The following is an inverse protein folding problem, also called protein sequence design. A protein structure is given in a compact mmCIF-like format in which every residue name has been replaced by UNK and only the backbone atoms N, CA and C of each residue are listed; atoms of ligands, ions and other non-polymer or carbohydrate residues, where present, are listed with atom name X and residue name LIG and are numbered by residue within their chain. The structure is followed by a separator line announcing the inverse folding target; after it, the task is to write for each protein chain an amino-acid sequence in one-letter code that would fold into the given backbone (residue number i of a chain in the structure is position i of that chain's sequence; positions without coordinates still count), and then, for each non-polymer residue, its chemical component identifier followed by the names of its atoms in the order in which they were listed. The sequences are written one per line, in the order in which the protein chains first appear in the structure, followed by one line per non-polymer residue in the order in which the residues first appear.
data_IF_766088379585
#
_entry.id   IF_766088379585
#
_cell.length_a   1.000
_cell.length_b   1.000
_cell.length_c   1.000
_cell.angle_alpha   90.00
_cell.angle_beta   90.00
_cell.angle_gamma   90.00
#
_symmetry.space_group_name_H-M   'P 1'
#
loop_
_entity.id
_entity.type
_entity.pdbx_description
1 polymer ?
#
# COMPACT_ATOMS: atom_id res chain seq x y z
N UNK A 1 -15.76 -86.55 -26.02
CA UNK A 1 -16.65 -85.02 -26.48
C UNK A 1 -16.47 -84.31 -25.75
N UNK A 2 -15.48 -83.46 -26.26
CA UNK A 2 -14.68 -82.40 -25.93
C UNK A 2 -15.20 -80.91 -25.83
N UNK A 3 -15.70 -80.65 -25.17
CA UNK A 3 -16.28 -78.61 -25.45
C UNK A 3 -15.48 -77.93 -24.81
N UNK A 4 -14.87 -77.31 -25.53
CA UNK A 4 -13.90 -75.67 -25.92
C UNK A 4 -14.69 -74.60 -25.65
N UNK A 5 -14.53 -74.11 -24.35
CA UNK A 5 -15.39 -72.40 -24.20
C UNK A 5 -13.97 -71.38 -24.51
N UNK A 6 -14.11 -70.76 -25.39
CA UNK A 6 -13.43 -69.80 -25.61
C UNK A 6 -13.64 -68.44 -24.74
N UNK A 7 -13.07 -67.89 -23.77
CA UNK A 7 -13.07 -66.61 -23.67
C UNK A 7 -12.68 -66.10 -24.71
N UNK A 8 -13.43 -65.17 -24.97
CA UNK A 8 -13.39 -63.71 -25.61
C UNK A 8 -12.88 -62.50 -24.37
N UNK A 9 -11.28 -62.31 -24.94
CA UNK A 9 -11.28 -60.55 -24.19
C UNK A 9 -11.48 -59.43 -24.62
N UNK A 10 -12.31 -58.84 -24.30
CA UNK A 10 -12.35 -57.49 -24.85
C UNK A 10 -11.33 -56.16 -24.02
N UNK A 11 -10.53 -55.45 -24.70
CA UNK A 11 -9.44 -54.39 -24.34
C UNK A 11 -10.55 -53.21 -23.68
N UNK A 12 -10.76 -53.21 -22.08
CA UNK A 12 -11.03 -51.91 -22.28
C UNK A 12 -10.28 -50.23 -22.32
N UNK A 13 -10.63 -49.76 -23.12
CA UNK A 13 -9.47 -48.67 -23.16
C UNK A 13 -9.91 -47.19 -22.28
N UNK A 14 -9.08 -47.29 -21.35
CA UNK A 14 -9.56 -46.08 -20.49
C UNK A 14 -9.02 -44.59 -21.26
N UNK A 15 -9.84 -44.01 -21.99
CA UNK A 15 -9.86 -42.67 -22.29
C UNK A 15 -9.52 -41.76 -21.18
N UNK A 16 -8.70 -41.28 -21.00
CA UNK A 16 -8.02 -40.22 -19.68
C UNK A 16 -7.79 -39.09 -20.63
N UNK A 17 -9.28 -38.54 -20.11
CA UNK A 17 -9.39 -36.93 -20.88
C UNK A 17 -8.69 -36.11 -20.12
N UNK A 18 -7.78 -35.68 -20.16
CA UNK A 18 -7.02 -34.94 -19.08
C UNK A 18 -7.07 -33.30 -19.31
N UNK A 19 -7.94 -32.88 -18.78
CA UNK A 19 -8.23 -31.28 -19.09
C UNK A 19 -7.04 -30.46 -18.22
N UNK A 20 -6.14 -30.81 -19.55
CA UNK A 20 -4.54 -29.70 -19.57
C UNK A 20 -5.46 -28.28 -19.62
N UNK A 21 -5.55 -27.19 -19.21
CA UNK A 21 -5.94 -25.84 -19.24
C UNK A 21 -4.25 -25.52 -19.64
N UNK A 22 -4.54 -25.93 -21.12
CA UNK A 22 -3.28 -25.03 -21.62
C UNK A 22 -3.68 -23.10 -21.65
N UNK A 23 -2.71 -22.84 -20.61
CA UNK A 23 -3.26 -21.29 -20.81
C UNK A 23 -2.07 -20.86 -21.79
N UNK A 24 -2.61 -20.39 -23.37
CA UNK A 24 -1.91 -19.73 -24.58
C UNK A 24 -1.19 -18.42 -23.77
N UNK A 25 0.46 -18.19 -23.62
CA UNK A 25 1.33 -17.49 -23.40
C UNK A 25 0.55 -16.19 -24.47
N UNK A 26 -0.12 -15.23 -24.16
CA UNK A 26 -0.04 -14.24 -24.96
C UNK A 26 -1.77 -13.72 -25.11
N UNK A 27 -3.05 -14.05 -24.47
CA UNK A 27 -4.17 -13.73 -24.85
C UNK A 27 -4.54 -12.74 -23.58
N UNK A 28 -4.50 -11.74 -24.57
CA UNK A 28 -4.76 -10.22 -23.52
C UNK A 28 -6.19 -10.58 -22.39
N UNK A 29 -5.24 -10.12 -21.19
CA UNK A 29 -5.93 -10.02 -19.99
C UNK A 29 -7.85 -9.36 -20.19
N UNK A 30 -8.52 -9.79 -19.37
CA UNK A 30 -10.58 -10.03 -19.46
C UNK A 30 -10.08 -8.54 -19.19
N UNK A 31 -11.21 -7.96 -20.15
CA UNK A 31 -11.20 -6.64 -18.82
C UNK A 31 -12.06 -6.09 -17.96
N UNK A 32 -11.85 -6.24 -17.06
CA UNK A 32 -12.27 -6.05 -15.53
C UNK A 32 -13.48 -5.35 -15.72
N UNK A 33 -14.88 -5.74 -15.23
CA UNK A 33 -16.22 -5.30 -15.44
C UNK A 33 -15.88 -4.12 -14.39
N UNK A 34 -16.29 -2.37 -14.89
CA UNK A 34 -16.75 -1.44 -13.70
C UNK A 34 -17.90 -2.06 -12.74
N UNK A 35 -18.03 -1.51 -11.54
CA UNK A 35 -18.84 -1.69 -10.52
C UNK A 35 -18.93 -0.20 -10.06
N UNK A 36 -20.01 0.26 -9.93
CA UNK A 36 -21.06 1.57 -9.80
C UNK A 36 -20.64 1.73 -8.04
N UNK A 37 -20.01 2.98 -7.76
CA UNK A 37 -20.45 2.90 -5.64
C UNK A 37 -21.71 3.26 -5.77
N UNK A 38 -22.09 3.36 -4.31
CA UNK A 38 -23.26 3.80 -3.28
C UNK A 38 -23.49 5.24 -3.80
N UNK A 39 -24.98 5.72 -4.04
CA UNK A 39 -25.45 6.61 -4.78
C UNK A 39 -25.07 7.67 -3.81
N UNK A 40 -24.58 8.82 -4.67
CA UNK A 40 -23.88 10.02 -4.04
C UNK A 40 -22.72 10.11 -3.71
N UNK A 41 -22.06 8.88 -3.70
CA UNK A 41 -20.69 8.83 -3.62
C UNK A 41 -19.47 8.12 -4.75
N UNK A 42 -18.02 8.57 -4.53
CA UNK A 42 -17.18 8.02 -5.33
C UNK A 42 -16.47 6.89 -4.69
N UNK A 43 -15.92 5.96 -5.35
CA UNK A 43 -14.83 4.91 -4.97
C UNK A 43 -14.01 5.64 -4.27
N UNK A 44 -13.22 6.30 -4.79
CA UNK A 44 -12.24 7.84 -4.56
C UNK A 44 -12.00 8.05 -2.78
N UNK A 45 -13.87 8.47 -3.02
CA UNK A 45 -13.72 8.89 -1.35
C UNK A 45 -14.69 7.81 -0.28
N UNK A 46 -14.50 6.49 -0.97
CA UNK A 46 -14.94 5.27 0.03
C UNK A 46 -13.69 5.18 0.71
N UNK A 47 -13.40 5.60 2.23
CA UNK A 47 -12.24 4.86 2.80
C UNK A 47 -12.38 3.85 3.49
N UNK A 48 -11.96 2.55 3.97
CA UNK A 48 -12.32 2.06 5.25
C UNK A 48 -10.85 1.04 5.67
N UNK A 49 -11.12 1.22 7.30
CA UNK A 49 -10.14 0.34 7.95
C UNK A 49 -9.83 -0.97 7.51
N UNK A 50 -8.50 -1.53 7.29
CA UNK A 50 -8.31 -2.89 7.05
C UNK A 50 -8.31 -3.55 8.47
N UNK A 51 -8.19 -4.83 8.51
CA UNK A 51 -8.30 -5.81 9.76
C UNK A 51 -6.66 -5.50 9.93
N UNK A 52 -5.20 -5.50 9.22
CA UNK A 52 -4.32 -4.95 9.30
C UNK A 52 -3.92 -3.43 9.86
N UNK A 53 -5.40 -2.92 10.34
CA UNK A 53 -5.05 -1.54 10.34
C UNK A 53 -4.43 -0.50 9.55
N UNK A 54 -4.68 -0.72 8.19
CA UNK A 54 -4.36 0.18 7.25
C UNK A 54 -5.96 1.16 6.50
N UNK A 55 -5.66 1.06 5.14
CA UNK A 55 -6.73 2.40 4.78
C UNK A 55 -7.33 1.77 3.72
N UNK A 56 -8.20 1.41 3.52
CA UNK A 56 -8.50 1.00 1.88
C UNK A 56 -9.01 1.94 0.87
N UNK A 57 -8.66 2.49 0.00
CA UNK A 57 -9.58 3.83 -0.64
C UNK A 57 -9.95 2.63 -1.54
N UNK A 58 -11.38 2.25 -2.30
CA UNK A 58 -12.17 2.19 -3.30
C UNK A 58 -13.42 0.87 -2.68
N UNK A 59 -13.65 0.35 -3.76
CA UNK A 59 -14.14 -0.99 -3.52
C UNK A 59 -13.94 -1.97 -3.27
N UNK A 60 -14.31 -2.60 -1.92
CA UNK A 60 -13.84 -3.91 -1.30
C UNK A 60 -13.61 -5.17 -1.92
N UNK A 61 -14.33 -5.33 -2.87
CA UNK A 61 -14.88 -6.41 -3.79
C UNK A 61 -13.83 -6.00 -5.08
N UNK A 62 -13.16 -4.95 -5.40
CA UNK A 62 -12.96 -5.19 -6.57
C UNK A 62 -11.81 -6.09 -7.15
N UNK A 63 -11.98 -6.41 -8.18
CA UNK A 63 -11.39 -7.17 -9.19
C UNK A 63 -9.63 -7.52 -8.75
N UNK A 64 -9.27 -5.64 -8.86
CA UNK A 64 -7.63 -5.25 -8.76
C UNK A 64 -7.53 -4.41 -7.50
N UNK A 65 -6.63 -5.77 -6.49
CA UNK A 65 -6.34 -5.08 -5.56
C UNK A 65 -4.92 -4.49 -5.43
N UNK A 66 -4.43 -3.13 -5.45
CA UNK A 66 -3.25 -2.90 -5.35
C UNK A 66 -2.63 -2.51 -4.25
N UNK A 67 -1.87 -2.76 -3.84
CA UNK A 67 -1.05 -2.25 -2.36
C UNK A 67 0.27 -1.82 -2.60
N UNK A 68 0.31 -0.32 -2.24
CA UNK A 68 1.58 0.14 -1.89
C UNK A 68 2.12 0.15 -0.98
N UNK A 69 3.35 -0.09 -0.94
CA UNK A 69 4.49 -0.01 0.65
C UNK A 69 5.43 0.83 -0.07
N UNK A 70 5.06 2.05 0.95
CA UNK A 70 5.58 3.53 0.76
C UNK A 70 6.27 3.90 2.01
N UNK A 71 7.05 4.83 1.68
CA UNK A 71 7.75 5.42 2.80
C UNK A 71 7.72 7.39 2.89
N UNK A 72 7.67 7.90 3.42
CA UNK A 72 7.67 9.30 3.36
C UNK A 72 8.87 9.84 2.98
N UNK A 73 10.09 8.79 3.42
CA UNK A 73 11.15 9.66 3.35
C UNK A 73 11.99 9.07 2.25
N UNK A 74 11.05 8.49 1.49
CA UNK A 74 11.81 7.68 0.18
C UNK A 74 11.22 8.72 -1.17
N UNK A 75 12.24 9.71 -1.29
CA UNK A 75 12.00 10.29 -2.59
C UNK A 75 11.07 9.71 -4.06
N UNK A 76 11.31 8.11 -4.13
CA UNK A 76 10.81 7.66 -5.42
C UNK A 76 8.94 7.35 -5.15
N UNK A 77 8.90 7.67 -3.98
CA UNK A 77 7.51 7.08 -3.52
C UNK A 77 6.68 8.87 -3.47
N UNK A 78 7.48 9.98 -3.39
CA UNK A 78 7.00 10.88 -3.25
C UNK A 78 6.76 11.56 -5.21
N UNK A 79 7.87 11.24 -5.96
CA UNK A 79 7.96 11.46 -7.46
C UNK A 79 6.60 10.10 -7.65
N UNK A 80 6.48 9.26 -7.08
CA UNK A 80 5.43 8.29 -7.64
C UNK A 80 3.91 9.26 -7.36
N UNK A 81 3.61 9.46 -5.91
CA UNK A 81 2.58 10.21 -5.60
C UNK A 81 2.64 11.00 -6.32
N UNK A 82 3.45 11.61 -7.04
CA UNK A 82 3.12 13.27 -7.41
C UNK A 82 2.97 12.65 -9.18
N UNK A 83 3.49 11.80 -9.69
CA UNK A 83 2.88 11.75 -11.21
C UNK A 83 1.43 10.57 -10.79
N UNK A 84 1.26 9.73 -10.13
CA UNK A 84 0.59 8.84 -9.84
C UNK A 84 -0.99 8.92 -9.30
N UNK A 85 -0.90 9.55 -8.43
CA UNK A 85 -1.95 9.70 -7.37
C UNK A 85 -3.54 10.03 -8.13
N UNK A 86 -3.67 11.40 -8.77
CA UNK A 86 -4.51 11.30 -9.47
C UNK A 86 -5.55 10.46 -10.37
N UNK A 87 -4.32 9.29 -11.33
CA UNK A 87 -4.51 8.25 -11.86
C UNK A 87 -5.10 7.14 -11.32
N UNK A 88 -4.40 7.06 -10.25
CA UNK A 88 -4.89 5.87 -9.49
C UNK A 88 -6.48 6.10 -8.53
N UNK A 89 -6.83 7.03 -8.56
CA UNK A 89 -8.30 7.87 -8.13
C UNK A 89 -9.41 7.11 -9.18
N UNK A 90 -8.73 7.77 -10.47
CA UNK A 90 -9.59 7.45 -11.74
C UNK A 90 -9.38 6.00 -11.71
N UNK A 91 -8.63 5.41 -11.69
CA UNK A 91 -8.88 3.98 -11.75
C UNK A 91 -9.87 3.40 -10.65
N UNK A 92 -9.58 3.42 -9.24
CA UNK A 92 -10.95 3.35 -8.09
C UNK A 92 -11.80 4.12 -8.66
N UNK A 93 -12.10 4.74 -8.85
CA UNK A 93 -13.55 5.07 -9.52
C UNK A 93 -14.46 4.58 -10.07
N UNK A 94 -13.41 3.83 -10.99
CA UNK A 94 -13.91 2.96 -12.52
C UNK A 94 -14.86 1.47 -11.19
N UNK A 95 -14.28 1.24 -10.15
CA UNK A 95 -14.49 0.49 -9.61
C UNK A 95 -14.00 -1.00 -9.75
N UNK A 96 -13.09 -0.63 -10.67
CA UNK A 96 -12.38 -2.27 -11.35
C UNK A 96 -11.07 -2.54 -10.22
N UNK A 97 -10.40 -1.55 -9.81
CA UNK A 97 -9.30 -1.02 -8.55
C UNK A 97 -9.72 -0.83 -7.03
N UNK A 98 -8.95 -1.21 -6.32
CA UNK A 98 -8.87 -0.54 -4.55
C UNK A 98 -7.55 -0.35 -4.89
N UNK A 99 -7.27 0.85 -3.57
CA UNK A 99 -5.66 1.01 -3.47
C UNK A 99 -5.74 1.09 -2.10
N UNK A 100 -4.31 0.79 -1.58
CA UNK A 100 -4.04 1.06 -0.07
C UNK A 100 -2.76 1.08 -0.09
N UNK A 101 -2.65 1.88 0.46
CA UNK A 101 -1.20 2.74 1.00
C UNK A 101 -0.69 1.72 2.54
N UNK A 102 0.22 1.04 2.27
CA UNK A 102 1.22 0.63 3.95
C UNK A 102 2.25 1.55 3.70
N UNK A 103 2.63 2.21 4.81
CA UNK A 103 3.34 2.91 5.14
C UNK A 103 5.23 1.69 5.63
N UNK A 104 5.85 1.68 4.63
CA UNK A 104 6.75 0.84 5.33
C UNK A 104 8.26 2.02 5.67
N UNK A 105 7.76 2.22 7.34
CA UNK A 105 8.55 2.87 7.71
C UNK A 105 10.12 2.45 7.69
N UNK A 106 11.25 3.54 7.34
CA UNK A 106 12.62 2.84 7.25
C UNK A 106 13.23 3.59 8.75
N UNK A 107 12.98 4.90 9.23
CA UNK A 107 13.77 5.67 9.64
C UNK A 107 12.65 6.51 10.72
N UNK A 108 12.94 7.39 11.82
CA UNK A 108 12.19 8.17 13.00
C UNK A 108 11.96 8.70 12.17
N UNK A 109 11.54 9.69 11.22
CA UNK A 109 11.74 10.75 10.62
C UNK A 109 9.96 9.77 9.97
N UNK A 110 10.42 9.29 9.41
CA UNK A 110 9.14 8.40 8.49
C UNK A 110 7.81 8.13 9.32
N UNK A 111 8.48 7.37 10.64
CA UNK A 111 7.72 6.78 11.52
C UNK A 111 6.79 8.36 12.22
N UNK A 112 7.40 9.45 12.16
CA UNK A 112 6.58 10.19 13.43
C UNK A 112 5.81 10.95 11.90
N UNK A 113 6.30 10.82 10.72
CA UNK A 113 5.02 11.42 9.72
C UNK A 113 3.80 10.19 9.35
N UNK A 114 4.18 9.07 9.56
CA UNK A 114 3.46 7.90 9.27
C UNK A 114 2.21 7.97 10.28
N UNK A 115 2.91 8.77 11.39
CA UNK A 115 1.71 8.50 12.69
C UNK A 115 0.85 10.08 12.41
N UNK A 116 1.26 10.52 12.01
CA UNK A 116 0.42 11.93 12.08
C UNK A 116 -0.63 11.90 10.67
N UNK A 117 0.17 11.19 9.69
CA UNK A 117 -0.56 11.18 8.39
C UNK A 117 -1.75 9.95 9.01
N UNK A 118 -2.28 9.36 9.68
CA UNK A 118 -3.40 8.18 9.89
C UNK A 118 -4.18 9.15 11.49
N UNK A 119 -3.45 10.52 11.70
CA UNK A 119 -4.18 10.71 13.35
C UNK A 119 -5.30 11.19 12.57
N UNK A 120 -5.69 11.98 11.56
CA UNK A 120 -7.06 12.40 11.16
C UNK A 120 -7.89 11.31 10.85
N UNK A 121 -7.23 10.02 10.60
CA UNK A 121 -8.41 9.00 10.35
C UNK A 121 -8.90 8.70 8.85
N UNK A 122 -9.29 8.11 8.75
CA UNK A 122 -9.44 7.23 7.30
C UNK A 122 -9.90 8.26 6.38
N UNK A 123 -11.02 9.77 6.83
CA UNK A 123 -11.56 10.66 5.61
C UNK A 123 -10.41 11.59 5.30
N UNK A 124 -9.42 11.87 5.97
CA UNK A 124 -8.22 12.87 5.70
C UNK A 124 -7.28 11.94 5.39
N UNK A 125 -6.48 10.85 5.60
CA UNK A 125 -5.59 9.91 5.33
C UNK A 125 -5.12 10.18 3.88
N UNK A 126 -5.50 9.93 3.09
CA UNK A 126 -5.31 9.74 1.95
C UNK A 126 -4.48 11.56 1.33
N UNK A 127 -5.52 12.33 1.47
CA UNK A 127 -4.74 13.69 1.02
C UNK A 127 -4.02 14.33 1.96
N UNK A 128 -3.76 13.57 3.18
CA UNK A 128 -3.00 14.38 4.00
C UNK A 128 -1.60 13.91 4.08
N UNK A 129 -1.29 12.68 3.58
CA UNK A 129 -0.45 11.67 2.90
C UNK A 129 0.26 12.23 1.58
N UNK A 130 -0.66 12.45 0.85
CA UNK A 130 -0.15 13.12 -0.38
C UNK A 130 0.53 14.62 -0.05
N UNK A 131 0.10 15.87 1.17
CA UNK A 131 0.98 16.35 1.20
C UNK A 131 1.91 15.89 2.00
N UNK A 132 2.06 14.92 2.95
CA UNK A 132 3.46 14.74 3.44
C UNK A 132 4.13 14.65 2.47
N UNK A 133 4.33 13.68 1.13
CA UNK A 133 4.87 13.51 -0.12
C UNK A 133 5.56 14.87 -0.57
N UNK A 134 4.32 16.04 -0.62
CA UNK A 134 4.71 17.17 -1.30
C UNK A 134 5.37 17.48 -0.76
N UNK A 135 5.25 17.76 1.16
CA UNK A 135 6.46 18.24 1.59
C UNK A 135 7.70 17.83 2.30
N UNK A 136 7.86 17.00 1.10
CA UNK A 136 8.88 15.70 1.92
C UNK A 136 10.53 16.57 2.08
N UNK A 137 10.97 17.54 1.05
CA UNK A 137 12.27 18.59 0.51
C UNK A 137 12.07 19.35 1.76
N UNK A 138 11.05 20.22 2.17
CA UNK A 138 10.98 21.09 3.32
C UNK A 138 11.24 20.10 4.67
N UNK A 139 10.64 18.86 5.39
CA UNK A 139 10.56 18.15 6.08
C UNK A 139 12.41 17.77 6.05
N UNK A 140 13.13 17.44 4.94
CA UNK A 140 14.16 17.04 5.58
C UNK A 140 15.60 18.46 5.84
N UNK A 141 14.97 19.42 4.61
CA UNK A 141 15.82 20.68 5.28
C UNK A 141 15.71 21.27 6.40
N UNK A 142 14.66 21.09 7.12
CA UNK A 142 14.59 21.07 8.53
C UNK A 142 15.12 19.86 9.24
N UNK A 143 15.24 18.84 8.98
CA UNK A 143 15.97 17.81 9.69
C UNK A 143 17.76 18.07 9.34
N UNK A 144 17.61 18.67 8.52
CA UNK A 144 19.39 18.68 8.23
C UNK A 144 19.87 20.04 9.21
N UNK A 145 18.84 20.74 9.29
CA UNK A 145 19.29 21.98 9.89
C UNK A 145 18.84 21.91 11.16
N UNK A 146 18.93 21.00 11.82
CA UNK A 146 19.11 20.21 13.61
C UNK A 146 20.41 20.20 13.91
N UNK A 147 21.09 19.24 12.71
CA UNK A 147 22.31 18.75 12.91
C UNK A 147 22.58 17.66 13.54
N UNK A 148 23.62 16.53 13.60
CA UNK A 148 23.88 15.05 14.19
C UNK A 148 23.55 15.46 15.93
N UNK A 149 24.34 16.73 16.60
CA UNK A 149 23.92 16.25 17.95
C UNK A 149 22.59 16.55 18.28
N UNK A 150 21.82 17.40 17.83
CA UNK A 150 20.55 18.07 18.52
C UNK A 150 19.32 16.63 17.86
N UNK A 151 19.82 16.01 16.75
CA UNK A 151 19.06 14.76 15.79
C UNK A 151 19.63 14.03 17.27
N UNK A 152 20.60 13.52 17.81
CA UNK A 152 20.66 12.01 18.88
C UNK A 152 20.21 12.80 19.90
N UNK A 153 20.05 14.12 20.43
CA UNK A 153 19.74 14.39 21.81
C UNK A 153 18.14 13.99 21.39
N UNK A 154 17.27 14.46 20.72
CA UNK A 154 16.07 14.01 20.39
C UNK A 154 15.80 12.35 20.53
N UNK A 155 16.82 11.81 19.22
CA UNK A 155 16.16 9.85 19.71
C UNK A 155 16.92 9.49 20.89
N UNK A 156 17.41 10.20 21.76
CA UNK A 156 17.59 9.69 23.81
C UNK A 156 16.44 9.89 23.84
N UNK A 157 15.31 10.69 23.99
CA UNK A 157 14.23 11.07 24.71
C UNK A 157 13.31 9.66 24.77
N UNK A 158 12.89 9.49 25.67
CA UNK A 158 11.93 7.90 26.03
C UNK A 158 10.75 8.26 24.83
N UNK A 159 10.53 7.03 24.57
CA UNK A 159 9.93 6.55 23.41
C UNK A 159 8.51 7.53 23.07
N UNK A 160 7.83 7.37 24.08
CA UNK A 160 6.20 8.50 24.72
C UNK A 160 6.69 10.23 23.91
N UNK A 161 8.06 10.54 24.20
CA UNK A 161 8.20 12.02 23.90
C UNK A 161 8.94 12.15 22.40
N UNK A 162 9.79 10.64 22.00
CA UNK A 162 10.67 10.96 20.73
C UNK A 162 10.14 11.50 19.48
N UNK A 163 9.09 10.98 19.17
CA UNK A 163 8.43 11.72 18.07
C UNK A 163 7.38 12.51 18.19
N UNK A 164 7.29 12.94 19.79
CA UNK A 164 6.73 14.75 19.96
C UNK A 164 7.52 15.70 19.83
N UNK A 165 9.24 15.31 20.07
CA UNK A 165 10.24 16.23 19.98
C UNK A 165 10.56 16.33 18.65
N UNK A 166 10.53 14.82 17.87
CA UNK A 166 11.32 15.16 16.63
C UNK A 166 10.07 16.21 15.56
N UNK A 167 8.79 15.78 15.63
CA UNK A 167 7.87 16.50 15.10
C UNK A 167 7.73 18.12 15.10
N UNK A 168 7.86 18.61 16.41
CA UNK A 168 8.11 19.96 16.50
C UNK A 168 9.34 20.53 16.00
N UNK A 169 10.49 19.19 16.03
CA UNK A 169 11.86 20.10 16.07
C UNK A 169 11.77 20.38 14.04
N UNK A 170 11.30 19.48 13.63
CA UNK A 170 11.30 19.64 11.78
C UNK A 170 10.20 20.30 11.65
N UNK A 171 8.84 20.93 12.46
CA UNK A 171 7.71 21.41 12.35
C UNK A 171 6.54 20.55 11.37
N UNK A 172 6.84 19.26 11.85
CA UNK A 172 5.78 18.49 11.40
C UNK A 172 4.25 18.26 12.31
N UNK A 173 4.47 18.80 13.33
CA UNK A 173 3.45 19.13 14.39
C UNK A 173 2.93 20.33 13.62
N UNK A 174 3.46 21.47 13.54
CA UNK A 174 2.77 22.48 12.70
C UNK A 174 1.79 22.27 11.45
N UNK A 175 2.88 21.48 9.90
CA UNK A 175 2.32 20.88 9.11
C UNK A 175 0.77 20.37 9.33
N UNK A 176 0.95 19.34 10.56
CA UNK A 176 -0.29 18.48 10.39
C UNK A 176 -1.45 19.79 11.41
N UNK A 177 -1.55 20.89 11.97
CA UNK A 177 -2.00 21.40 12.05
C UNK A 177 -3.11 22.29 11.12
N UNK A 178 -2.11 23.01 10.41
CA UNK A 178 -2.51 23.93 9.18
C UNK A 178 -3.52 22.80 8.21
N UNK A 179 -3.70 21.64 8.30
CA UNK A 179 -4.37 20.18 7.87
C UNK A 179 -5.67 19.68 8.81
N UNK A 180 -5.95 20.40 9.60
CA UNK A 180 -7.20 19.83 10.26
C UNK A 180 -6.47 19.56 11.45
N UNK A 181 -5.73 18.84 11.80
CA UNK A 181 -5.25 17.85 12.92
C UNK A 181 -5.17 19.00 13.88
N UNK A 182 -6.08 19.21 14.95
CA UNK A 182 -5.65 19.36 16.59
C UNK A 182 -4.64 19.57 16.85
N UNK A 183 -3.85 20.23 17.73
CA UNK A 183 -2.39 19.99 18.46
C UNK A 183 -2.58 19.07 19.04
N UNK A 184 -3.31 18.93 20.15
CA UNK A 184 -3.62 18.04 21.07
C UNK A 184 -3.70 16.76 20.63
N UNK A 185 -4.18 16.51 19.61
CA UNK A 185 -4.50 15.59 18.92
C UNK A 185 -3.37 14.57 18.45
N UNK A 186 -2.68 15.72 17.43
CA UNK A 186 -1.13 15.49 16.60
C UNK A 186 -0.21 15.12 17.84
N UNK A 187 -0.58 15.85 18.89
CA UNK A 187 1.06 15.16 20.32
C UNK A 187 -0.20 14.18 20.78
N UNK A 188 -0.60 13.38 21.05
CA UNK A 188 -1.14 11.61 21.06
C UNK A 188 -1.55 11.05 20.30
N UNK A 189 -1.37 11.54 18.83
CA UNK A 189 -0.90 10.39 17.83
C UNK A 189 0.78 9.78 17.49
N UNK A 190 1.03 11.22 18.08
CA UNK A 190 2.65 11.21 18.41
C UNK A 190 3.29 10.57 19.22
N UNK A 191 2.67 10.69 20.05
CA UNK A 191 2.99 9.52 21.54
C UNK A 191 2.26 7.91 21.73
N UNK A 192 1.88 7.48 21.08
CA UNK A 192 1.47 6.30 20.32
C UNK A 192 2.14 5.45 20.19
N UNK A 193 2.66 5.08 20.90
CA UNK A 193 4.26 3.55 20.66
C UNK A 193 3.56 2.52 20.39
N UNK A 194 2.06 2.33 20.70
CA UNK A 194 1.61 0.91 20.17
C UNK A 194 1.54 0.87 18.59
N UNK A 195 1.00 1.96 18.29
CA UNK A 195 0.91 2.53 16.83
C UNK A 195 2.10 2.57 15.95
N UNK A 196 2.93 3.50 16.79
CA UNK A 196 4.56 3.08 16.05
C UNK A 196 5.43 1.94 16.21
N UNK A 197 5.08 0.53 17.21
CA UNK A 197 5.60 -0.51 16.91
C UNK A 197 4.67 -1.59 16.20
N UNK A 198 3.13 -1.12 15.94
CA UNK A 198 2.95 -1.82 14.48
C UNK A 198 3.40 -1.13 13.48
N UNK A 199 3.24 -0.10 13.12
CA UNK A 199 4.47 0.15 11.78
C UNK A 199 5.47 -0.43 11.31
N UNK A 200 6.18 -0.50 12.76
CA UNK A 200 7.84 -1.48 12.70
C UNK A 200 7.61 -2.96 11.69
N UNK A 201 6.50 -3.49 12.94
CA UNK A 201 6.25 -4.85 12.56
C UNK A 201 5.55 -5.09 11.42
N UNK A 202 4.59 -4.25 10.72
CA UNK A 202 4.26 -3.86 9.62
C UNK A 202 5.26 -4.25 8.60
N UNK A 203 6.70 -3.89 8.68
CA UNK A 203 8.35 -3.09 7.53
C UNK A 203 8.14 -5.51 7.90
N UNK A 204 8.59 -5.77 9.01
CA UNK A 204 9.33 -7.22 9.01
C UNK A 204 7.89 -8.03 8.65
N UNK A 205 6.66 -7.92 8.42
CA UNK A 205 6.02 -8.62 7.92
C UNK A 205 5.67 -8.50 6.58
N UNK A 206 6.11 -7.67 5.98
CA UNK A 206 6.41 -7.12 4.56
C UNK A 206 7.57 -7.50 4.27
N UNK A 207 8.54 -7.86 4.74
CA UNK A 207 9.82 -8.52 4.46
C UNK A 207 9.99 -9.81 4.04
N UNK A 208 9.12 -10.74 5.20
CA UNK A 208 9.22 -11.88 5.57
C UNK A 208 7.97 -12.52 4.17
N UNK A 209 6.96 -11.85 4.52
CA UNK A 209 5.67 -11.90 3.77
C UNK A 209 5.82 -12.04 1.88
N UNK A 210 6.60 -10.73 1.65
CA UNK A 210 6.58 -10.44 -0.21
C UNK A 210 8.31 -10.03 -0.39
N UNK A 211 8.80 -10.26 0.67
CA UNK A 211 11.03 -10.31 -0.03
C UNK A 211 10.97 -8.97 -0.02
N UNK A 212 10.45 -7.75 0.21
CA UNK A 212 10.36 -6.39 0.19
C UNK A 212 11.66 -5.91 0.51
N UNK A 213 12.32 -5.00 -0.21
CA UNK A 213 13.77 -4.90 0.19
C UNK A 213 13.86 -2.88 -0.08
N UNK A 214 12.66 -2.69 -0.56
CA UNK A 214 13.04 -1.35 -0.93
C UNK A 214 11.20 -0.84 -0.87
N UNK A 215 10.98 0.55 -1.18
CA UNK A 215 10.25 1.47 -1.57
C UNK A 215 10.61 2.43 -2.62
N UNK A 216 9.49 2.72 -3.55
CA UNK A 216 8.56 1.70 -3.89
C UNK A 216 8.11 0.73 -3.73
N UNK A 217 7.00 -0.48 -3.47
CA UNK A 217 7.08 -1.58 -4.06
C UNK A 217 5.56 -1.66 -3.80
N UNK A 218 4.92 -2.39 -4.94
CA UNK A 218 3.45 -2.73 -5.57
C UNK A 218 3.53 -4.57 -5.38
N UNK A 219 2.20 -4.41 -4.90
CA UNK A 219 1.24 -6.25 -4.74
C UNK A 219 0.08 -5.98 -5.72
N UNK A 220 -0.04 -6.49 -7.08
CA UNK A 220 -1.39 -6.43 -7.05
C UNK A 220 -1.99 -8.06 -6.85
N UNK A 221 -3.19 -8.15 -6.40
CA UNK A 221 -4.09 -9.03 -5.91
C UNK A 221 -3.15 -10.16 -4.94
N UNK A 222 -2.11 -9.16 -3.96
CA UNK A 222 -1.03 -10.44 -3.02
C UNK A 222 0.05 -10.72 -4.29
N UNK A 223 0.60 -10.10 -5.53
CA UNK A 223 1.61 -10.82 -5.21
C UNK A 223 2.54 -9.50 -6.40
N UNK A 224 3.94 -9.66 -5.77
CA UNK A 224 4.79 -8.34 -5.60
C UNK A 224 5.00 -8.33 -7.39
N UNK A 225 5.38 -7.15 -7.67
CA UNK A 225 5.76 -6.63 -8.88
C UNK A 225 6.98 -6.49 -8.34
N UNK A 226 7.63 -7.33 -9.19
CA UNK A 226 9.10 -6.88 -9.61
C UNK A 226 9.59 -5.73 -10.51
N UNK A 227 11.07 -5.09 -10.26
CA UNK A 227 11.07 -4.41 -10.73
C UNK A 227 10.47 -2.72 -11.47
N UNK A 228 9.18 -2.70 -10.71
CA UNK A 228 8.11 -1.88 -10.58
C UNK A 228 8.35 -0.85 -9.35
N UNK A 229 8.78 0.55 -9.63
CA UNK A 229 9.40 1.48 -8.62
C UNK A 229 8.84 2.73 -8.99
N UNK A 230 8.40 3.35 -10.35
CA UNK A 230 7.75 4.30 -10.60
C UNK A 230 6.47 3.79 -11.70
N UNK A 231 5.74 5.24 -11.46
CA UNK A 231 4.21 5.52 -11.98
C UNK A 231 4.14 4.67 -13.36
N UNK A 232 5.33 5.14 -14.41
CA UNK A 232 4.93 4.59 -16.10
C UNK A 232 4.75 3.25 -15.62
N UNK A 233 6.16 2.67 -14.74
CA UNK A 233 6.22 0.93 -15.29
C UNK A 233 4.72 0.08 -14.54
N UNK A 234 4.70 0.67 -12.90
CA UNK A 234 3.05 0.76 -12.76
C UNK A 234 2.00 0.63 -13.52
N UNK A 235 1.66 1.62 -14.30
CA UNK A 235 0.62 1.81 -15.20
C UNK A 235 0.51 1.02 -16.16
N UNK A 236 1.37 0.18 -16.72
CA UNK A 236 2.17 -0.46 -17.86
C UNK A 236 1.30 -1.80 -17.26
N UNK A 237 2.03 -2.18 -15.81
CA UNK A 237 1.30 -3.22 -15.32
C UNK A 237 -0.26 -3.49 -14.99
N UNK A 238 -0.66 -2.28 -14.47
CA UNK A 238 -2.39 -2.02 -14.41
C UNK A 238 -2.76 -2.29 -15.99
N UNK A 239 -2.43 -1.90 -16.85
CA UNK A 239 -2.96 -2.10 -18.08
C UNK A 239 -2.96 -4.17 -18.12
N UNK A 240 -1.80 -4.31 -18.25
CA UNK A 240 -1.59 -5.71 -18.34
C UNK A 240 -2.48 -6.44 -17.69
N UNK A 241 -2.88 -6.20 -16.35
CA UNK A 241 -3.82 -6.77 -15.60
C UNK A 241 -5.64 -6.45 -15.82
N UNK A 242 -5.51 -5.52 -16.60
CA UNK A 242 -7.23 -5.28 -17.36
C UNK A 242 -7.76 -4.26 -16.91
N UNK A 243 -6.72 -2.71 -16.65
CA UNK A 243 -7.94 -1.55 -15.84
C UNK A 243 -7.49 -0.58 -17.26
#
# INVERSE_FOLDING_TARGET
MKILIGLAFAPLALLLAGCGKNEEPGAPAQAVAAVNPPAGTTWSTTIAPTKEGYFLMGNPDAAIKLVEYGSYTCSHCRDFSAEGSEEIRKMVDSGKMNFEFRAYVRDPIDITTALLARCGGKDIFYPLSEQFFTNQTAMFEKAQSLGDARYQQLMSAPAQQRFNALGDAIGLVDFAKQRGIAEDQARQCLADTATADALVKGVETANNQYQITGTPSFLINGVLLENTASWPVLRAKLKEAGI
#
